data_IF_640623066221
#
_entry.id   IF_640623066221
#
_cell.length_a   1.000
_cell.length_b   1.000
_cell.length_c   1.000
_cell.angle_alpha   90.00
_cell.angle_beta   90.00
_cell.angle_gamma   90.00
#
_symmetry.space_group_name_H-M   'P 1'
#
loop_
_entity.id
_entity.type
_entity.pdbx_description
1 polymer ?
#
# COMPACT_ATOMS: atom_id res chain seq x y z
N UNK A 1 -15.08 -60.38 -36.18
CA UNK A 1 -14.43 -60.76 -35.09
C UNK A 1 -14.10 -59.20 -34.85
N UNK A 2 -14.88 -58.84 -34.15
CA UNK A 2 -13.97 -57.24 -33.37
C UNK A 2 -13.65 -57.44 -31.79
N UNK A 3 -12.67 -57.22 -31.34
CA UNK A 3 -12.29 -57.69 -29.93
C UNK A 3 -13.45 -56.41 -29.03
N UNK A 4 -13.70 -57.06 -27.56
CA UNK A 4 -14.41 -56.03 -26.56
C UNK A 4 -13.37 -54.83 -26.65
N UNK A 5 -14.35 -53.73 -26.14
CA UNK A 5 -13.81 -52.05 -25.17
C UNK A 5 -13.70 -52.56 -23.97
N UNK A 6 -12.53 -52.12 -24.00
CA UNK A 6 -11.98 -51.71 -22.19
C UNK A 6 -11.85 -50.81 -22.51
N UNK A 7 -13.68 -50.20 -21.73
CA UNK A 7 -13.77 -49.23 -21.09
C UNK A 7 -14.34 -49.03 -19.73
N UNK A 8 -13.96 -49.74 -19.37
CA UNK A 8 -15.59 -49.95 -17.90
C UNK A 8 -14.55 -50.13 -16.29
N UNK A 9 -13.24 -50.31 -16.45
CA UNK A 9 -12.55 -50.37 -15.61
C UNK A 9 -12.03 -49.26 -15.00
N UNK A 10 -11.44 -48.31 -15.85
CA UNK A 10 -11.08 -46.97 -15.32
C UNK A 10 -12.12 -45.98 -14.69
N UNK A 11 -13.23 -46.44 -15.31
CA UNK A 11 -13.89 -45.36 -14.27
C UNK A 11 -14.76 -45.98 -13.06
N UNK A 12 -14.38 -46.74 -12.62
CA UNK A 12 -14.83 -47.69 -11.11
C UNK A 12 -13.58 -46.91 -9.98
N UNK A 13 -12.28 -47.23 -10.67
CA UNK A 13 -10.80 -46.17 -10.31
C UNK A 13 -11.42 -45.16 -10.02
N UNK A 14 -11.81 -44.12 -10.50
CA UNK A 14 -11.74 -42.71 -10.29
C UNK A 14 -12.56 -42.66 -9.17
N UNK A 15 -14.16 -43.55 -9.60
CA UNK A 15 -15.31 -42.95 -8.19
C UNK A 15 -14.87 -43.16 -6.87
N UNK A 16 -14.02 -44.73 -7.00
CA UNK A 16 -13.73 -44.83 -5.64
C UNK A 16 -12.38 -44.09 -5.08
N UNK A 17 -11.65 -43.63 -5.94
CA UNK A 17 -10.38 -42.77 -5.42
C UNK A 17 -11.53 -41.09 -4.76
N UNK A 18 -12.13 -40.86 -5.79
CA UNK A 18 -13.10 -39.41 -5.19
C UNK A 18 -13.72 -40.25 -3.72
N UNK A 19 -14.36 -41.51 -4.17
CA UNK A 19 -15.05 -42.00 -2.33
C UNK A 19 -13.96 -41.50 -1.21
N UNK A 20 -12.64 -41.75 -1.16
CA UNK A 20 -12.12 -41.75 -0.41
C UNK A 20 -11.55 -40.40 -0.43
N UNK A 21 -11.28 -39.66 -1.21
CA UNK A 21 -10.87 -38.47 -0.91
C UNK A 21 -11.94 -37.57 -0.74
N UNK A 22 -13.39 -37.98 -0.36
CA UNK A 22 -14.74 -37.43 0.58
C UNK A 22 -14.24 -37.67 1.83
N UNK A 23 -14.04 -38.90 2.21
CA UNK A 23 -14.25 -39.47 3.45
C UNK A 23 -13.10 -39.10 3.98
N UNK A 24 -11.89 -38.79 3.60
CA UNK A 24 -10.65 -37.90 4.42
C UNK A 24 -10.79 -37.22 4.39
N UNK A 25 -11.29 -36.36 3.99
CA UNK A 25 -11.68 -34.49 4.20
C UNK A 25 -13.09 -34.78 5.16
N UNK A 26 -14.20 -35.57 5.21
CA UNK A 26 -14.60 -35.65 6.16
C UNK A 26 -14.44 -36.32 7.65
N UNK A 27 -13.09 -37.03 7.66
CA UNK A 27 -12.38 -37.50 8.38
C UNK A 27 -11.53 -36.25 9.26
N UNK A 28 -10.62 -35.51 8.85
CA UNK A 28 -10.09 -34.51 8.99
C UNK A 28 -11.21 -32.96 9.83
N UNK A 29 -12.01 -33.33 9.47
CA UNK A 29 -13.22 -32.13 10.24
C UNK A 29 -14.05 -32.86 11.60
N UNK A 30 -13.65 -34.02 11.71
CA UNK A 30 -14.18 -35.22 13.04
C UNK A 30 -12.88 -34.91 14.03
N UNK A 31 -11.63 -35.00 13.49
CA UNK A 31 -10.06 -35.44 14.66
C UNK A 31 -10.37 -33.81 15.50
N UNK A 32 -10.66 -34.65 17.06
CA UNK A 32 -10.64 -33.91 18.06
C UNK A 32 -9.46 -32.96 18.39
N UNK A 33 -9.39 -31.80 18.02
CA UNK A 33 -7.41 -31.03 18.30
C UNK A 33 -7.43 -29.94 17.40
N UNK A 34 -7.90 -30.28 16.23
CA UNK A 34 -7.68 -29.62 14.88
C UNK A 34 -8.42 -27.89 14.94
N UNK A 35 -7.94 -26.85 15.65
CA UNK A 35 -8.93 -25.60 15.79
C UNK A 35 -8.67 -25.08 14.29
N UNK A 36 -9.46 -25.55 13.61
CA UNK A 36 -9.50 -24.47 12.31
C UNK A 36 -10.68 -23.27 12.07
N UNK A 37 -10.69 -22.53 13.45
CA UNK A 37 -11.38 -21.42 13.69
C UNK A 37 -10.14 -20.71 14.02
N UNK A 38 -8.96 -20.64 13.69
CA UNK A 38 -8.18 -19.81 13.79
C UNK A 38 -7.71 -19.14 12.01
N UNK A 39 -7.88 -19.89 11.82
CA UNK A 39 -7.59 -19.49 10.49
C UNK A 39 -8.48 -19.14 9.64
N UNK A 40 -9.63 -19.02 10.08
CA UNK A 40 -10.84 -18.18 9.43
C UNK A 40 -10.94 -17.04 10.38
N UNK A 41 -10.28 -16.30 11.37
CA UNK A 41 -10.26 -15.51 12.31
C UNK A 41 -8.83 -14.63 11.87
N UNK A 42 -8.06 -14.88 11.57
CA UNK A 42 -6.57 -14.48 10.60
C UNK A 42 -7.60 -13.47 9.80
N UNK A 43 -8.72 -14.06 8.96
CA UNK A 43 -9.52 -12.71 7.66
C UNK A 43 -10.37 -11.87 8.22
N UNK A 44 -9.52 -10.50 8.86
CA UNK A 44 -10.50 -9.68 9.21
C UNK A 44 -11.79 -9.57 7.89
N UNK A 45 -12.81 -8.49 8.34
CA UNK A 45 -13.71 -8.69 7.75
C UNK A 45 -13.12 -8.11 5.91
N UNK A 46 -13.27 -9.19 5.57
CA UNK A 46 -12.89 -8.91 3.96
C UNK A 46 -14.14 -8.25 3.04
N UNK A 47 -13.80 -6.92 2.80
CA UNK A 47 -14.29 -6.25 1.84
C UNK A 47 -15.27 -7.45 0.92
N UNK A 48 -16.76 -7.04 0.58
CA UNK A 48 -17.72 -8.02 0.13
C UNK A 48 -16.85 -8.31 -0.95
N UNK A 49 -16.96 -9.50 -1.66
CA UNK A 49 -16.41 -9.63 -3.15
C UNK A 49 -17.48 -8.99 -4.14
N UNK A 50 -16.71 -8.11 -4.91
CA UNK A 50 -17.24 -6.71 -5.79
C UNK A 50 -17.20 -5.02 -5.26
N UNK A 51 -16.64 -5.12 -4.23
CA UNK A 51 -16.82 -3.81 -3.53
C UNK A 51 -14.97 -3.39 -4.10
N UNK A 52 -14.75 -3.39 -5.28
CA UNK A 52 -13.14 -2.73 -5.59
C UNK A 52 -13.06 -1.85 -5.30
N UNK A 53 -12.11 -0.44 -6.07
CA UNK A 53 -10.94 0.33 -5.81
C UNK A 53 -12.29 1.00 -7.09
N UNK A 54 -13.06 2.43 -5.81
CA UNK A 54 -14.18 3.66 -7.04
C UNK A 54 -13.33 3.88 -7.60
N UNK A 55 -13.56 4.38 -9.20
CA UNK A 55 -13.39 5.13 -9.95
C UNK A 55 -13.73 6.87 -9.96
N UNK A 56 -14.78 6.94 -9.01
CA UNK A 56 -15.14 7.91 -8.67
C UNK A 56 -14.51 8.70 -7.46
N UNK A 57 -13.73 7.90 -6.60
CA UNK A 57 -12.86 8.00 -5.27
C UNK A 57 -11.57 8.70 -5.68
N UNK A 58 -10.89 9.45 -5.80
CA UNK A 58 -9.25 10.13 -5.63
C UNK A 58 -8.70 9.97 -4.51
N UNK A 59 -8.20 9.23 -3.51
CA UNK A 59 -7.45 9.33 -2.43
C UNK A 59 -6.49 10.20 -2.89
N UNK A 60 -5.66 11.27 -1.57
CA UNK A 60 -5.18 12.05 -1.59
C UNK A 60 -5.02 12.29 -0.22
N UNK A 61 -3.69 13.28 0.12
CA UNK A 61 -2.80 14.04 1.57
C UNK A 61 -2.71 15.51 1.11
N UNK A 62 -3.23 16.03 2.38
CA UNK A 62 -2.70 17.25 2.43
C UNK A 62 -1.50 17.14 3.68
N UNK A 63 -0.59 17.63 3.37
CA UNK A 63 0.58 18.19 4.39
C UNK A 63 1.26 19.94 4.45
N UNK A 64 0.47 20.38 5.31
CA UNK A 64 0.71 21.59 5.97
C UNK A 64 1.77 21.68 7.10
N UNK A 65 2.58 21.91 6.68
CA UNK A 65 4.04 22.06 6.82
C UNK A 65 4.14 23.16 7.99
N UNK A 66 3.44 24.17 7.92
CA UNK A 66 3.56 25.26 8.99
C UNK A 66 2.82 24.65 10.40
N UNK A 67 2.08 23.29 10.46
CA UNK A 67 1.79 22.19 11.76
C UNK A 67 2.97 21.30 11.80
N UNK A 68 3.94 21.17 10.89
CA UNK A 68 4.47 19.87 11.12
C UNK A 68 6.13 20.38 12.29
N UNK A 69 5.81 19.84 13.21
CA UNK A 69 7.03 20.62 14.22
C UNK A 69 8.58 19.89 13.51
N UNK A 70 9.59 20.83 14.08
CA UNK A 70 10.81 19.85 13.43
C UNK A 70 10.96 18.52 14.47
N UNK A 71 12.17 17.79 14.08
CA UNK A 71 12.42 16.60 14.92
C UNK A 71 11.10 15.81 15.32
N UNK A 72 9.68 16.14 14.98
CA UNK A 72 8.70 14.95 15.23
C UNK A 72 8.72 13.98 13.90
N UNK A 73 8.61 13.00 14.49
CA UNK A 73 9.04 11.49 13.70
C UNK A 73 7.36 10.63 13.78
N UNK A 74 6.57 11.06 14.41
CA UNK A 74 5.34 9.93 14.55
C UNK A 74 4.58 9.62 13.48
N UNK A 75 4.80 10.28 12.66
CA UNK A 75 4.16 9.83 11.12
C UNK A 75 4.82 8.54 10.33
N UNK A 76 6.06 8.93 10.63
CA UNK A 76 7.21 7.84 10.31
C UNK A 76 7.06 6.59 10.68
N UNK A 77 7.46 6.29 12.36
CA UNK A 77 6.87 5.45 13.29
C UNK A 77 5.87 4.71 13.07
N UNK A 78 4.49 5.33 13.21
CA UNK A 78 3.40 5.11 12.66
C UNK A 78 3.16 4.15 11.34
N UNK A 79 3.70 4.79 10.19
CA UNK A 79 4.02 3.73 8.56
C UNK A 79 4.40 2.92 8.97
N UNK A 80 6.06 2.68 9.92
CA UNK A 80 6.91 1.09 9.84
C UNK A 80 6.14 0.55 10.46
N UNK A 81 5.69 0.89 11.77
CA UNK A 81 4.34 -0.17 12.50
C UNK A 81 3.63 -0.61 11.83
N UNK A 82 2.50 0.02 10.70
CA UNK A 82 1.52 -0.75 10.23
C UNK A 82 2.25 -1.31 9.27
N UNK A 83 2.89 -0.78 8.21
CA UNK A 83 3.66 -1.66 7.14
C UNK A 83 4.62 -2.48 7.57
N UNK A 84 4.99 -2.86 8.80
CA UNK A 84 5.95 -3.79 8.86
C UNK A 84 7.63 -3.61 8.52
N UNK A 85 7.46 -1.74 8.76
CA UNK A 85 9.19 -1.53 8.02
C UNK A 85 10.22 -1.48 9.23
N UNK A 86 11.32 -1.42 9.23
CA UNK A 86 12.33 -1.49 10.05
C UNK A 86 11.96 -0.56 11.09
N UNK A 87 11.87 -0.49 12.54
CA UNK A 87 12.12 0.72 13.31
C UNK A 87 13.23 1.40 13.60
N UNK A 88 14.56 0.84 13.05
CA UNK A 88 15.68 1.75 13.02
C UNK A 88 16.56 1.41 11.35
N UNK A 89 16.01 2.68 10.60
CA UNK A 89 16.58 2.10 9.35
C UNK A 89 17.88 2.02 8.99
N UNK A 90 18.62 1.19 8.40
CA UNK A 90 19.96 1.62 7.74
C UNK A 90 20.16 2.13 6.04
N UNK A 91 20.81 2.83 5.64
CA UNK A 91 20.87 3.36 4.47
C UNK A 91 20.38 2.36 3.58
N UNK A 92 19.88 1.27 3.51
CA UNK A 92 19.37 0.33 2.45
C UNK A 92 18.34 0.03 3.22
N UNK A 93 17.71 0.09 3.93
CA UNK A 93 16.10 -0.30 4.72
C UNK A 93 15.21 0.42 3.81
N UNK A 94 14.16 -0.24 3.25
CA UNK A 94 13.14 0.51 2.81
C UNK A 94 12.55 1.44 3.85
N UNK A 95 12.08 2.93 3.05
CA UNK A 95 11.40 3.77 3.44
C UNK A 95 10.44 4.32 2.81
N UNK A 96 9.00 4.24 3.70
CA UNK A 96 7.93 4.72 2.86
C UNK A 96 7.71 5.91 2.86
N UNK A 97 7.93 6.50 4.22
CA UNK A 97 8.04 8.21 4.51
C UNK A 97 9.67 8.33 4.85
N UNK A 98 9.90 9.64 4.42
CA UNK A 98 11.22 10.31 4.99
C UNK A 98 10.75 11.83 5.68
N UNK A 99 10.59 11.95 6.77
CA UNK A 99 11.05 12.98 7.08
C UNK A 99 12.44 14.19 6.55
N UNK A 100 12.36 15.13 5.70
CA UNK A 100 13.13 15.98 4.90
C UNK A 100 13.15 17.20 5.94
N UNK A 101 14.37 17.85 6.60
CA UNK A 101 14.31 18.55 7.29
C UNK A 101 15.18 19.85 6.18
N UNK A 102 14.69 21.24 5.97
CA UNK A 102 15.39 21.75 4.90
C UNK A 102 15.89 23.14 5.38
N UNK A 103 16.79 23.47 5.60
CA UNK A 103 17.40 24.79 5.88
C UNK A 103 17.43 25.98 4.47
N UNK A 104 17.11 27.14 5.03
CA UNK A 104 16.98 27.89 3.82
C UNK A 104 18.52 28.22 3.52
N UNK A 105 18.55 28.56 2.28
CA UNK A 105 20.24 29.30 1.76
C UNK A 105 19.66 30.73 1.65
N UNK A 106 20.01 31.16 2.75
CA UNK A 106 19.62 33.02 2.83
C UNK A 106 18.11 33.23 3.83
N UNK A 107 17.91 34.56 3.78
CA UNK A 107 16.66 35.00 4.90
C UNK A 107 15.86 33.83 4.43
N UNK A 108 14.73 33.05 5.48
CA UNK A 108 13.74 31.84 5.71
C UNK A 108 13.58 31.12 6.80
N UNK A 109 12.80 30.64 6.76
CA UNK A 109 12.14 29.78 8.26
C UNK A 109 12.54 27.87 7.82
N UNK A 110 13.45 27.69 8.94
CA UNK A 110 13.80 26.04 8.22
C UNK A 110 12.41 25.72 8.29
N UNK A 111 12.20 24.45 7.25
CA UNK A 111 11.15 23.80 6.93
C UNK A 111 11.16 22.02 7.04
N UNK A 112 10.28 21.27 7.77
CA UNK A 112 10.43 20.14 8.13
C UNK A 112 8.95 19.32 7.50
N UNK A 113 9.38 18.41 6.43
CA UNK A 113 8.26 17.42 5.79
C UNK A 113 8.21 16.10 5.88
N UNK A 114 7.46 15.50 6.26
CA UNK A 114 7.46 14.35 5.42
C UNK A 114 7.04 14.26 3.67
N UNK A 115 8.01 13.22 3.38
CA UNK A 115 8.00 13.03 1.64
C UNK A 115 7.90 11.48 1.63
N UNK A 116 7.05 11.46 0.67
CA UNK A 116 6.34 9.94 0.21
C UNK A 116 5.88 10.15 -0.62
N UNK A 117 5.69 8.30 -1.85
CA UNK A 117 4.79 8.19 -2.90
C UNK A 117 4.07 9.41 -3.31
N UNK A 118 3.54 10.06 -4.34
CA UNK A 118 3.15 11.17 -4.47
C UNK A 118 1.38 10.91 -5.11
N UNK A 119 1.66 9.85 -5.14
CA UNK A 119 0.55 8.92 -5.78
C UNK A 119 0.23 9.79 -7.01
N UNK A 120 1.06 10.32 -8.02
CA UNK A 120 0.55 10.86 -9.24
C UNK A 120 -0.52 10.20 -10.43
N UNK A 121 -1.24 11.17 -11.12
CA UNK A 121 -2.30 11.07 -11.64
C UNK A 121 -1.51 10.50 -13.10
N UNK A 122 -0.35 10.80 -13.59
CA UNK A 122 0.28 10.59 -14.68
C UNK A 122 1.71 9.73 -14.42
N UNK A 123 1.63 8.39 -13.00
CA UNK A 123 2.72 7.98 -12.69
C UNK A 123 4.33 7.68 -13.63
N UNK A 124 4.76 8.56 -13.69
CA UNK A 124 5.94 7.86 -14.46
C UNK A 124 6.88 6.51 -14.78
N UNK A 125 6.49 6.35 -13.00
CA UNK A 125 7.34 4.83 -12.56
C UNK A 125 6.25 3.55 -12.61
N UNK A 126 5.08 3.91 -13.18
CA UNK A 126 4.24 2.90 -13.81
C UNK A 126 4.62 2.45 -15.48
N UNK A 127 4.99 3.91 -15.95
CA UNK A 127 4.96 4.00 -17.02
C UNK A 127 6.39 3.30 -17.73
N UNK A 128 7.41 2.87 -16.98
CA UNK A 128 8.74 2.76 -17.04
C UNK A 128 8.79 0.69 -16.73
N UNK A 129 7.38 0.19 -16.24
CA UNK A 129 7.45 -0.84 -15.63
C UNK A 129 7.65 -1.99 -16.53
N UNK A 130 8.33 -2.64 -17.39
CA UNK A 130 8.23 -3.51 -17.78
C UNK A 130 7.37 -5.00 -17.82
N UNK A 131 7.40 -4.97 -16.63
CA UNK A 131 6.40 -6.39 -16.33
C UNK A 131 5.42 -5.75 -15.88
N UNK A 132 4.77 -4.42 -15.67
CA UNK A 132 3.42 -3.86 -15.16
C UNK A 132 3.14 -4.51 -14.09
N UNK A 133 4.11 -4.63 -12.93
CA UNK A 133 4.33 -4.78 -11.94
C UNK A 133 3.60 -3.19 -10.95
N UNK A 134 4.57 -2.21 -11.58
CA UNK A 134 3.77 -1.09 -10.82
C UNK A 134 2.83 -0.54 -11.61
N UNK A 135 1.67 0.12 -11.06
CA UNK A 135 0.49 0.14 -11.70
C UNK A 135 -0.37 1.25 -10.84
N UNK A 136 -1.07 2.09 -11.05
CA UNK A 136 -1.83 2.52 -11.18
C UNK A 136 -3.42 2.05 -10.72
N UNK A 137 -3.64 1.86 -9.51
CA UNK A 137 -5.71 1.78 -9.21
C UNK A 137 -6.28 2.95 -10.01
N UNK A 138 -7.69 2.37 -10.15
CA UNK A 138 -9.19 3.53 -10.69
C UNK A 138 -9.25 4.44 -9.40
N UNK A 139 -8.61 4.57 -8.20
CA UNK A 139 -8.78 5.06 -7.36
C UNK A 139 -7.94 6.06 -7.10
N UNK A 140 -7.29 6.06 -7.76
CA UNK A 140 -5.83 6.70 -7.81
C UNK A 140 -4.49 6.30 -7.31
N UNK A 141 -4.45 5.27 -6.19
CA UNK A 141 -3.46 4.99 -5.63
C UNK A 141 -2.30 3.84 -6.55
N UNK A 142 -1.07 4.49 -6.79
CA UNK A 142 0.14 4.12 -6.83
C UNK A 142 0.41 2.73 -6.31
N UNK A 143 0.35 1.77 -6.98
CA UNK A 143 1.02 -0.06 -5.61
C UNK A 143 2.22 -0.52 -6.56
N UNK A 144 2.69 -1.16 -6.02
CA UNK A 144 3.91 -2.15 -6.56
C UNK A 144 3.54 -3.98 -6.19
N UNK A 145 3.26 -4.57 -7.44
CA UNK A 145 2.62 -6.13 -7.27
C UNK A 145 4.20 -6.81 -7.16
N UNK A 146 4.56 -7.16 -5.62
CA UNK A 146 5.42 -7.91 -5.57
C UNK A 146 5.86 -9.27 -5.94
N UNK A 147 4.90 -10.27 -6.63
CA UNK A 147 5.08 -11.22 -7.61
C UNK A 147 5.39 -10.91 -8.65
N UNK A 148 4.96 -10.07 -9.21
CA UNK A 148 4.92 -9.40 -10.69
C UNK A 148 6.53 -8.89 -11.11
N UNK A 149 7.09 -8.41 -9.32
CA UNK A 149 8.17 -7.40 -9.83
C UNK A 149 9.21 -7.88 -9.86
N UNK A 150 10.21 -7.78 -10.75
CA UNK A 150 11.50 -8.41 -10.99
C UNK A 150 12.83 -7.63 -10.59
N UNK A 151 12.36 -6.42 -9.75
CA UNK A 151 13.28 -5.84 -9.14
C UNK A 151 14.40 -4.92 -10.12
N UNK A 152 14.00 -4.70 -11.31
CA UNK A 152 14.79 -3.68 -12.24
C UNK A 152 14.98 -2.68 -12.02
N UNK A 153 14.53 -1.89 -10.89
CA UNK A 153 14.73 -0.49 -10.47
C UNK A 153 14.15 0.38 -11.18
N UNK A 154 13.97 0.33 -12.19
CA UNK A 154 13.52 1.49 -13.28
C UNK A 154 12.69 2.55 -12.65
N UNK A 155 11.54 1.92 -12.01
CA UNK A 155 10.60 2.67 -11.29
C UNK A 155 11.03 3.88 -10.26
N UNK A 156 12.31 3.69 -9.63
CA UNK A 156 13.02 4.28 -8.54
C UNK A 156 13.60 5.21 -9.43
N UNK A 157 14.43 5.15 -10.35
CA UNK A 157 15.16 5.92 -11.13
C UNK A 157 14.25 7.28 -12.36
N UNK A 158 13.17 6.51 -12.32
CA UNK A 158 11.90 7.51 -13.19
C UNK A 158 11.36 8.31 -11.99
N UNK A 159 10.84 7.82 -11.14
CA UNK A 159 10.05 8.85 -9.66
C UNK A 159 11.11 9.99 -9.33
N UNK A 160 10.15 11.11 -9.72
CA UNK A 160 11.30 12.35 -9.13
C UNK A 160 11.53 12.62 -8.29
N UNK A 161 10.90 12.27 -7.37
CA UNK A 161 10.49 11.99 -5.19
C UNK A 161 11.34 10.94 -5.14
N UNK A 162 12.09 10.28 -5.72
CA UNK A 162 12.23 9.60 -5.38
C UNK A 162 12.49 8.69 -4.09
N UNK A 163 10.72 7.94 -3.95
CA UNK A 163 9.84 7.76 -2.82
C UNK A 163 9.24 6.60 -3.57
N UNK A 164 10.52 5.77 -3.90
CA UNK A 164 10.74 4.35 -4.22
C UNK A 164 11.72 3.72 -3.37
N UNK A 165 11.55 2.55 -2.42
CA UNK A 165 12.75 1.82 -1.82
C UNK A 165 12.74 0.36 -2.40
N UNK A 166 13.70 -0.18 -2.31
CA UNK A 166 14.10 -1.84 -2.95
C UNK A 166 14.63 -2.54 -1.87
N UNK A 167 14.13 -3.72 -1.67
CA UNK A 167 14.33 -4.67 -0.27
C UNK A 167 15.23 -5.61 -0.98
N UNK A 168 16.54 -5.31 0.05
CA UNK A 168 17.60 -5.62 -0.30
C UNK A 168 18.02 -7.32 0.87
N UNK A 169 17.17 -6.99 1.78
CA UNK A 169 17.40 -8.16 3.27
C UNK A 169 16.13 -8.98 2.51
N UNK A 170 16.28 -10.63 3.25
CA UNK A 170 15.04 -11.27 3.62
C UNK A 170 14.32 -10.14 4.73
N UNK A 171 12.98 -10.84 4.16
CA UNK A 171 12.01 -9.86 5.55
C UNK A 171 11.78 -11.12 6.77
N UNK A 172 11.79 -11.31 8.02
CA UNK A 172 11.39 -11.50 8.49
C UNK A 172 9.50 -11.01 9.23
N UNK A 173 8.63 -11.92 10.01
CA UNK A 173 8.05 -11.13 10.62
C UNK A 173 6.77 -10.57 10.08
N UNK A 174 6.93 -10.76 8.17
CA UNK A 174 5.47 -9.90 7.84
C UNK A 174 4.68 -9.98 8.47
N UNK A 175 3.51 -8.89 7.87
CA UNK A 175 2.49 -9.06 8.30
C UNK A 175 1.12 -9.20 7.19
N UNK A 176 0.88 -10.32 7.94
CA UNK A 176 -0.09 -10.60 6.46
C UNK A 176 -1.11 -9.91 5.54
N UNK A 177 -1.48 -8.88 5.88
CA UNK A 177 -2.33 -7.61 5.16
C UNK A 177 -1.86 -6.90 4.42
N UNK A 178 0.03 -7.02 4.95
CA UNK A 178 1.03 -5.83 4.02
C UNK A 178 2.19 -6.89 3.56
N UNK A 179 2.08 -7.96 2.57
CA UNK A 179 3.16 -8.77 2.62
C UNK A 179 4.04 -7.90 1.79
N UNK A 180 5.22 -8.35 2.13
CA UNK A 180 6.70 -7.53 1.38
C UNK A 180 7.24 -8.89 1.25
N UNK A 181 8.49 -7.95 -0.29
CA UNK A 181 9.28 -9.06 -0.76
C UNK A 181 10.53 -9.00 -0.91
N UNK A 182 11.44 -9.19 -0.31
CA UNK A 182 13.17 -9.38 -0.85
C UNK A 182 12.99 -9.22 -2.39
N UNK A 183 14.06 -8.72 -3.12
CA UNK A 183 14.31 -8.09 -4.72
C UNK A 183 13.25 -7.20 -4.92
N UNK A 184 11.94 -6.69 -4.65
CA UNK A 184 10.98 -6.03 -4.98
C UNK A 184 11.26 -5.09 -4.79
N UNK A 185 10.70 -3.73 -5.57
CA UNK A 185 10.67 -2.38 -4.90
C UNK A 185 9.38 -2.07 -4.36
N UNK A 186 9.02 -0.99 -3.67
CA UNK A 186 8.13 -0.76 -2.94
C UNK A 186 7.81 0.69 -2.04
N UNK A 187 6.92 1.32 -1.75
CA UNK A 187 6.65 2.75 -1.84
C UNK A 187 5.48 2.72 -0.44
N UNK A 188 5.01 4.04 0.04
CA UNK A 188 3.68 4.14 0.73
C UNK A 188 2.41 3.73 -0.60
N UNK A 189 1.98 3.05 0.47
CA UNK A 189 0.55 2.31 -0.22
C UNK A 189 -0.71 3.05 0.02
N UNK A 190 -0.92 4.80 0.70
CA UNK A 190 -1.92 4.95 1.70
C UNK A 190 -2.63 4.02 2.48
N UNK A 191 -1.69 3.24 2.95
CA UNK A 191 -2.13 2.40 3.76
C UNK A 191 -3.52 1.33 3.09
N UNK A 192 -3.35 0.97 1.87
CA UNK A 192 -4.39 0.52 0.84
C UNK A 192 -5.29 -0.55 1.85
N UNK A 193 -4.68 -1.28 2.75
CA UNK A 193 -5.15 -2.41 3.29
C UNK A 193 -6.36 -1.61 3.95
N UNK A 194 -6.01 -0.75 4.99
CA UNK A 194 -7.11 -0.13 5.77
C UNK A 194 -8.50 0.25 5.07
N UNK A 195 -8.08 1.24 3.55
CA UNK A 195 -8.92 1.51 2.68
C UNK A 195 -9.38 0.27 2.04
N UNK A 196 -8.92 -0.65 1.62
CA UNK A 196 -9.71 -1.59 1.35
C UNK A 196 -10.93 -2.66 2.57
N UNK A 197 -10.57 -2.23 4.02
CA UNK A 197 -11.21 -2.70 4.52
C UNK A 197 -12.69 -1.54 5.50
N UNK A 198 -12.23 -0.64 4.27
CA UNK A 198 -13.39 0.51 4.50
C UNK A 198 -13.10 1.83 5.88
N UNK A 199 -12.09 1.63 6.35
CA UNK A 199 -11.15 2.46 7.17
C UNK A 199 -11.14 3.98 5.76
N UNK A 200 -11.38 5.09 6.27
CA UNK A 200 -11.29 5.92 5.44
C UNK A 200 -10.28 7.40 5.87
N UNK A 201 -8.86 6.50 6.52
CA UNK A 201 -7.69 7.28 7.04
C UNK A 201 -6.26 6.50 6.61
N UNK A 202 -5.27 7.04 7.33
CA UNK A 202 -4.31 6.24 7.27
C UNK A 202 -3.15 6.37 8.59
N UNK A 203 -2.12 5.31 9.03
CA UNK A 203 -1.82 5.52 10.10
C UNK A 203 -1.09 6.65 10.50
N UNK A 204 -0.66 6.96 9.59
CA UNK A 204 0.41 8.57 9.18
C UNK A 204 -0.48 9.55 9.46
N UNK A 205 -1.45 9.64 9.56
CA UNK A 205 -2.69 10.87 9.67
C UNK A 205 -3.11 10.24 10.66
N UNK A 206 -3.50 9.61 11.88
CA UNK A 206 -3.89 9.34 12.76
C UNK A 206 -2.75 9.40 13.58
N UNK A 207 -1.73 8.97 13.86
CA UNK A 207 -0.70 9.74 14.49
C UNK A 207 -0.17 10.92 14.76
N UNK A 208 -0.18 11.43 13.13
CA UNK A 208 0.00 13.03 13.32
C UNK A 208 -1.64 13.94 14.24
N UNK A 209 -2.10 13.65 14.31
CA UNK A 209 -3.86 14.10 14.90
C UNK A 209 -3.56 13.74 16.05
N UNK A 210 -3.25 12.61 16.46
CA UNK A 210 -2.99 12.44 17.79
C UNK A 210 -1.92 13.28 18.56
N UNK A 211 -0.99 13.80 18.04
CA UNK A 211 -0.08 14.02 18.91
C UNK A 211 -0.45 15.87 18.65
N UNK A 212 -1.26 16.26 18.55
CA UNK A 212 -2.16 17.64 18.45
C UNK A 212 -1.95 18.39 17.25
N UNK A 213 -0.72 17.82 16.68
CA UNK A 213 -0.56 18.67 15.14
C UNK A 213 -1.51 18.79 14.09
N UNK A 214 -1.43 17.48 13.81
CA UNK A 214 -3.14 17.70 12.40
C UNK A 214 -2.66 18.13 11.43
N UNK A 215 -1.03 17.90 10.99
CA UNK A 215 -0.10 18.59 10.12
C UNK A 215 -1.04 17.94 8.69
N UNK A 216 -0.82 16.71 9.05
CA UNK A 216 -1.29 15.24 7.71
C UNK A 216 -3.09 15.07 7.43
N UNK A 217 -3.94 15.37 6.04
CA UNK A 217 -5.29 15.20 6.07
C UNK A 217 -5.26 14.22 5.57
N UNK A 218 -5.74 13.33 5.12
CA UNK A 218 -5.97 12.49 4.33
C UNK A 218 -8.00 12.42 3.58
N UNK A 219 -8.16 11.82 2.80
CA UNK A 219 -9.06 11.92 2.37
C UNK A 219 -9.58 11.87 0.63
N UNK A 220 -10.96 11.86 -0.03
CA UNK A 220 -11.43 11.47 -1.05
C UNK A 220 -11.13 13.02 -1.87
N UNK A 221 -9.97 13.56 -2.50
CA UNK A 221 -10.13 14.59 -3.38
C UNK A 221 -11.41 14.73 -4.33
N UNK A 222 -11.82 14.02 -4.93
CA UNK A 222 -12.97 14.40 -5.88
C UNK A 222 -14.55 14.51 -5.10
N UNK A 223 -14.74 13.95 -3.39
CA UNK A 223 -15.55 14.60 -2.73
C UNK A 223 -15.76 16.02 -1.89
N UNK A 224 -16.36 16.78 -2.73
CA UNK A 224 -16.55 18.46 -2.18
C UNK A 224 -16.96 18.59 -0.87
N UNK A 225 -16.99 17.78 -0.06
CA UNK A 225 -17.72 17.33 1.20
C UNK A 225 -16.49 17.02 2.04
N UNK A 226 -15.60 16.17 1.68
CA UNK A 226 -14.62 15.72 2.44
C UNK A 226 -13.88 17.04 3.19
N UNK A 227 -13.17 16.52 4.34
CA UNK A 227 -12.23 17.42 5.23
C UNK A 227 -10.91 18.09 4.13
N UNK A 228 -10.33 17.12 3.21
CA UNK A 228 -9.08 17.52 2.57
C UNK A 228 -9.27 18.17 1.34
N UNK A 229 -10.86 17.97 0.52
CA UNK A 229 -11.24 18.90 -0.26
C UNK A 229 -11.38 20.22 -0.42
N UNK A 230 -12.01 20.13 1.08
CA UNK A 230 -12.48 21.63 2.01
C UNK A 230 -11.35 22.33 2.36
N UNK A 231 -10.21 21.93 2.77
CA UNK A 231 -8.70 22.04 3.24
C UNK A 231 -7.77 23.11 2.10
N UNK A 232 -8.02 21.97 1.16
CA UNK A 232 -7.08 22.53 -0.07
C UNK A 232 -7.37 23.38 -1.15
N UNK A 233 -9.25 23.90 -0.37
CA UNK A 233 -9.98 25.29 -0.76
C UNK A 233 -9.73 26.21 -0.19
N UNK A 234 -9.58 26.17 1.16
CA UNK A 234 -9.16 27.55 2.28
C UNK A 234 -7.54 28.03 1.96
N UNK A 235 -6.57 26.81 1.78
CA UNK A 235 -5.56 27.31 1.60
C UNK A 235 -4.50 27.49 0.75
N UNK A 236 -3.73 27.93 0.28
CA UNK A 236 -2.92 28.01 -0.77
C UNK A 236 -2.04 26.25 -0.87
N UNK A 237 -2.32 25.65 -1.81
CA UNK A 237 -1.32 24.55 -1.89
C UNK A 237 -0.40 24.08 -2.87
N UNK A 238 0.76 23.85 -3.16
CA UNK A 238 1.56 23.41 -4.08
C UNK A 238 1.55 21.73 -4.28
N UNK A 239 1.66 21.61 -4.81
CA UNK A 239 2.86 19.84 -5.58
C UNK A 239 4.59 20.12 -5.75
N UNK A 240 4.90 19.67 -5.07
CA UNK A 240 6.78 19.12 -5.12
C UNK A 240 6.75 18.91 -6.59
N UNK A 241 7.48 19.36 -7.06
CA UNK A 241 7.93 19.34 -9.02
C UNK A 241 6.53 19.66 -9.56
N UNK A 242 5.30 20.80 -9.79
CA UNK A 242 5.01 20.75 -10.14
C UNK A 242 5.21 21.42 -11.59
N UNK A 243 6.39 21.54 -11.94
CA UNK A 243 7.18 21.69 -13.42
C UNK A 243 6.92 20.54 -14.10
N UNK A 244 6.41 19.51 -13.44
CA UNK A 244 6.73 18.05 -14.32
C UNK A 244 5.52 17.69 -14.85
N UNK A 245 4.27 18.63 -14.13
CA UNK A 245 2.76 17.98 -14.57
C UNK A 245 2.01 16.74 -14.03
N UNK A 246 2.78 16.07 -13.48
CA UNK A 246 2.77 14.67 -13.14
C UNK A 246 1.19 14.95 -11.98
N UNK A 247 -0.02 15.75 -11.88
CA UNK A 247 -0.70 15.71 -11.18
C UNK A 247 -0.50 15.05 -9.74
N UNK A 248 0.22 15.13 -8.63
CA UNK A 248 -0.18 14.27 -7.75
C UNK A 248 -1.19 14.29 -6.62
N UNK A 249 -1.54 13.07 -5.74
CA UNK A 249 -2.69 13.05 -5.16
C UNK A 249 -2.18 13.81 -3.87
N UNK A 250 -0.76 13.80 -3.88
CA UNK A 250 -0.44 14.63 -2.13
C UNK A 250 0.37 16.31 -2.51
N UNK A 251 -0.32 16.82 -1.58
CA UNK A 251 -0.39 18.18 -2.22
C UNK A 251 0.28 19.59 -0.21
N UNK A 252 1.08 19.99 -0.74
CA UNK A 252 1.58 20.67 0.52
C UNK A 252 1.47 22.16 0.57
N UNK A 253 1.08 22.57 1.81
CA UNK A 253 0.92 23.60 2.39
C UNK A 253 2.33 24.25 3.13
N UNK A 254 2.36 26.23 2.72
CA UNK A 254 3.71 26.35 3.65
C UNK A 254 5.03 26.35 3.04
N UNK A 255 4.65 25.51 1.40
CA UNK A 255 6.64 25.68 0.55
C UNK A 255 6.01 26.48 -0.60
#
# INVERSE_FOLDING_TARGET
MRPPHASDETSAGRRRFLGLAAAGAAGVLLAPGIELIEVARAAGPHKAAGSGADAGVRWGMLIDTTRCASGCTECVTACNVENGLDARPTPTSAQWIRKVDLEPVGIGLPLSLPVMCQHCAEPPCVDVCSTGASFKRVDGIVLVDRHTCIGCRYCMMACPYKARSFVHEPLEHQKPDVPRGKGCVESCTLCVQRIDRGEHTTACAEACADTGHGAIVFGNLNDPDSEISRRVREISTRALRADLALDPGVRYHGI
#
